data_IF_168783400910
#
_entry.id   IF_168783400910
#
_cell.length_a   1.000
_cell.length_b   1.000
_cell.length_c   1.000
_cell.angle_alpha   90.00
_cell.angle_beta   90.00
_cell.angle_gamma   90.00
#
_symmetry.space_group_name_H-M   'P 1'
#
loop_
_entity.id
_entity.type
_entity.pdbx_description
1 polymer ?
#
# COMPACT_ATOMS: atom_id res chain seq x y z
N UNK A 1 1.21 -0.64 -23.69
CA UNK A 1 0.13 -1.42 -22.55
C UNK A 1 -0.34 -0.25 -21.74
N UNK A 2 -0.06 -1.01 -20.25
CA UNK A 2 -0.06 -0.22 -19.10
C UNK A 2 0.50 1.04 -18.85
N UNK A 3 1.69 1.16 -19.31
CA UNK A 3 2.85 1.80 -18.70
C UNK A 3 2.22 3.58 -19.57
N UNK A 4 0.88 3.15 -20.75
CA UNK A 4 0.61 4.21 -21.10
C UNK A 4 0.05 5.48 -20.29
N UNK A 5 -1.11 4.36 -19.66
CA UNK A 5 -2.12 4.26 -19.05
C UNK A 5 -1.68 5.35 -17.09
N UNK A 6 -2.43 5.89 -16.79
CA UNK A 6 -1.66 6.55 -15.59
C UNK A 6 -2.64 5.61 -14.91
N UNK A 7 -1.65 5.10 -13.76
CA UNK A 7 -2.68 4.38 -12.42
C UNK A 7 -3.07 5.11 -11.50
N UNK A 8 -4.10 4.63 -10.86
CA UNK A 8 -5.19 5.63 -9.93
C UNK A 8 -4.60 4.72 -8.46
N UNK A 9 -4.55 5.51 -7.65
CA UNK A 9 -4.24 5.23 -6.46
C UNK A 9 -5.62 5.06 -5.13
N UNK A 10 -5.76 4.46 -4.25
CA UNK A 10 -6.42 4.42 -3.36
C UNK A 10 -5.29 4.61 -1.82
N UNK A 11 -5.34 5.57 -0.93
CA UNK A 11 -4.63 5.49 0.11
C UNK A 11 -5.38 5.61 1.31
N UNK A 12 -5.58 4.02 2.02
CA UNK A 12 -6.42 3.73 2.95
C UNK A 12 -5.73 4.04 4.59
N UNK A 13 -6.11 4.77 5.06
CA UNK A 13 -5.70 5.38 6.20
C UNK A 13 -6.58 4.74 7.83
N UNK A 14 -5.45 4.00 8.94
CA UNK A 14 -5.92 3.73 10.03
C UNK A 14 -5.18 4.23 10.80
N UNK A 15 -5.71 5.03 12.11
CA UNK A 15 -3.97 4.77 13.22
C UNK A 15 -5.02 6.57 13.46
N UNK A 16 -3.95 7.25 13.78
CA UNK A 16 -3.82 8.67 14.14
C UNK A 16 -3.96 10.12 13.15
N UNK A 17 -3.31 11.08 13.67
CA UNK A 17 -3.14 11.94 13.10
C UNK A 17 -2.17 12.01 12.42
N UNK A 18 -0.73 11.30 12.73
CA UNK A 18 0.04 11.47 12.25
C UNK A 18 0.45 10.29 11.34
N UNK A 19 -0.42 9.39 10.92
CA UNK A 19 -0.75 8.48 9.68
C UNK A 19 -1.68 9.38 8.69
N UNK A 20 -2.65 9.94 8.95
CA UNK A 20 -3.10 10.70 8.37
C UNK A 20 -1.81 11.51 7.13
N UNK A 21 -1.21 12.36 8.16
CA UNK A 21 -0.06 13.17 7.30
C UNK A 21 0.88 12.29 6.62
N UNK A 22 0.92 11.43 7.23
CA UNK A 22 2.10 10.22 6.59
C UNK A 22 1.39 9.74 4.70
N UNK A 23 0.04 9.46 4.73
CA UNK A 23 -0.82 9.32 3.74
C UNK A 23 -1.13 10.26 2.94
N UNK A 24 -1.22 11.78 3.49
CA UNK A 24 -1.22 12.33 2.39
C UNK A 24 0.64 12.67 1.62
N UNK A 25 1.76 12.38 2.21
CA UNK A 25 2.74 12.44 1.94
C UNK A 25 3.42 11.36 0.86
N UNK A 26 2.50 10.18 0.71
CA UNK A 26 2.46 9.18 -0.40
C UNK A 26 1.86 9.47 -1.26
N UNK A 27 0.66 10.18 -1.19
CA UNK A 27 -0.11 10.70 -1.99
C UNK A 27 0.58 11.45 -3.26
N UNK A 28 0.95 12.66 -2.23
CA UNK A 28 2.10 13.80 -2.82
C UNK A 28 2.89 12.87 -4.03
N UNK A 29 3.43 12.15 -3.51
CA UNK A 29 4.61 11.55 -4.42
C UNK A 29 4.22 10.93 -5.51
N UNK A 30 2.98 10.14 -5.40
CA UNK A 30 2.34 9.16 -6.53
C UNK A 30 1.81 9.95 -7.46
N UNK A 31 1.12 11.46 -7.24
CA UNK A 31 0.84 12.38 -7.82
C UNK A 31 2.01 13.15 -9.03
N UNK A 32 3.60 13.06 -7.96
CA UNK A 32 4.43 12.93 -8.57
C UNK A 32 5.03 12.64 -10.16
N UNK A 33 4.63 11.57 -10.32
CA UNK A 33 5.33 10.18 -10.86
C UNK A 33 3.66 10.44 -11.32
N UNK A 34 3.05 11.15 -11.50
CA UNK A 34 2.18 10.98 -12.95
C UNK A 34 0.64 10.10 -12.08
N UNK A 35 0.57 9.76 -11.23
CA UNK A 35 -0.21 8.83 -10.67
C UNK A 35 -1.89 9.93 -10.32
N UNK A 36 -2.84 9.36 -10.62
CA UNK A 36 -3.89 9.86 -10.01
C UNK A 36 -4.84 9.16 -9.04
N UNK A 37 -5.40 9.91 -8.11
CA UNK A 37 -6.34 9.18 -7.03
C UNK A 37 -7.27 8.42 -7.59
N UNK A 38 -8.01 7.65 -7.05
CA UNK A 38 -9.13 7.33 -7.33
C UNK A 38 -9.84 7.30 -6.19
N UNK A 39 -11.30 7.18 -6.19
CA UNK A 39 -12.45 7.55 -5.77
C UNK A 39 -12.41 6.32 -3.94
N UNK A 40 -12.46 5.59 -5.07
CA UNK A 40 -13.04 4.44 -4.43
C UNK A 40 -11.56 2.96 -4.25
N UNK A 41 -11.73 2.03 -3.25
CA UNK A 41 -10.61 1.34 -3.40
C UNK A 41 -11.15 0.07 -5.07
N UNK A 42 -12.59 -0.11 -5.03
CA UNK A 42 -12.59 -0.64 -6.54
C UNK A 42 -12.13 -0.29 -7.37
N UNK A 43 -12.01 1.13 -7.54
CA UNK A 43 -12.02 1.87 -8.93
C UNK A 43 -9.81 2.23 -9.15
N UNK A 44 -9.15 1.61 -7.72
CA UNK A 44 -7.83 1.94 -7.81
C UNK A 44 -7.28 0.30 -8.22
N UNK A 45 -6.12 1.13 -9.53
CA UNK A 45 -4.63 0.13 -9.82
C UNK A 45 -3.88 -0.32 -8.32
N UNK A 46 -3.79 0.74 -7.49
CA UNK A 46 -2.77 0.75 -6.76
C UNK A 46 -3.49 0.80 -5.22
N UNK A 47 -3.62 0.25 -4.32
CA UNK A 47 -4.31 0.83 -3.16
C UNK A 47 -3.23 0.44 -1.41
N UNK A 48 -2.61 1.42 -1.33
CA UNK A 48 -1.72 1.88 -0.04
C UNK A 48 -2.47 1.53 0.89
N UNK A 49 -1.96 0.79 2.31
CA UNK A 49 -2.98 0.97 3.51
C UNK A 49 -1.49 1.50 4.12
N UNK A 50 -2.30 3.09 5.05
CA UNK A 50 -1.02 3.17 6.21
C UNK A 50 -1.39 2.97 7.67
N UNK A 51 -1.11 2.34 8.47
CA UNK A 51 -1.37 1.94 9.58
C UNK A 51 -0.27 2.42 10.88
N UNK A 52 -1.17 2.61 11.95
CA UNK A 52 -0.26 2.41 13.54
C UNK A 52 -0.21 1.27 14.23
N UNK A 53 0.66 1.24 14.60
CA UNK A 53 1.20 -0.41 15.11
C UNK A 53 0.39 0.27 16.70
N UNK A 54 0.35 1.13 17.40
CA UNK A 54 0.46 1.44 18.57
C UNK A 54 -1.01 0.96 19.18
N UNK A 55 -2.29 1.27 18.52
CA UNK A 55 -3.18 0.45 18.92
C UNK A 55 -3.45 -1.30 17.89
N UNK A 56 -4.28 -1.60 18.77
CA UNK A 56 -4.45 -3.04 19.00
C UNK A 56 -5.52 -2.93 17.94
N UNK A 57 -6.54 -2.24 17.66
CA UNK A 57 -7.75 -2.48 17.08
C UNK A 57 -7.10 -2.02 15.20
N UNK A 58 -6.27 -1.20 14.98
CA UNK A 58 -5.67 -0.85 13.99
C UNK A 58 -4.57 -1.90 13.44
N UNK A 59 -4.22 -2.85 14.06
CA UNK A 59 -3.68 -4.05 13.42
C UNK A 59 -4.62 -4.82 13.20
N UNK A 60 -5.78 -4.85 13.60
CA UNK A 60 -7.17 -5.73 13.44
C UNK A 60 -7.67 -5.16 11.86
N UNK A 61 -7.75 -3.82 11.89
CA UNK A 61 -8.38 -3.43 10.84
C UNK A 61 -7.33 -3.60 9.46
N UNK A 62 -5.95 -3.80 9.76
CA UNK A 62 -5.46 -4.22 8.66
C UNK A 62 -5.31 -5.32 7.97
N UNK A 63 -5.24 -6.45 8.92
CA UNK A 63 -6.28 -7.85 8.76
C UNK A 63 -6.80 -7.64 7.84
N UNK A 64 -7.75 -7.20 8.05
CA UNK A 64 -9.43 -7.30 7.48
C UNK A 64 -9.52 -6.70 5.92
N UNK A 65 -8.53 -5.36 6.03
CA UNK A 65 -8.49 -4.69 4.75
C UNK A 65 -7.50 -5.12 4.03
N UNK A 66 -6.61 -6.53 4.24
CA UNK A 66 -5.91 -7.29 3.97
C UNK A 66 -6.54 -8.31 2.93
N UNK A 67 -7.38 -8.85 3.99
CA UNK A 67 -8.01 -9.85 3.43
C UNK A 67 -8.94 -9.76 2.43
N UNK A 68 -9.99 -8.34 2.51
CA UNK A 68 -10.46 -7.87 1.70
C UNK A 68 -9.80 -7.29 0.14
N UNK A 69 -8.54 -6.98 -0.12
CA UNK A 69 -7.75 -6.69 -0.75
C UNK A 69 -7.36 -7.78 -1.68
N UNK A 70 -7.11 -8.99 -0.93
CA UNK A 70 -6.85 -10.28 -1.69
C UNK A 70 -8.20 -10.81 -2.58
N UNK A 71 -9.06 -10.67 -1.48
CA UNK A 71 -10.00 -11.18 -2.34
C UNK A 71 -10.71 -10.23 -3.63
N UNK A 72 -10.32 -8.85 -3.77
CA UNK A 72 -10.41 -8.41 -5.34
C UNK A 72 -8.96 -8.77 -6.12
N UNK A 73 -8.17 -8.93 -5.57
CA UNK A 73 -7.08 -9.35 -5.94
C UNK A 73 -7.06 -10.65 -7.19
N UNK A 74 -8.06 -11.23 -6.37
CA UNK A 74 -8.05 -13.01 -7.33
C UNK A 74 -9.31 -11.90 -8.26
N UNK A 75 -10.13 -11.44 -7.83
CA UNK A 75 -11.07 -10.76 -9.29
C UNK A 75 -10.07 -9.22 -10.46
N UNK A 76 -9.39 -8.89 -9.70
CA UNK A 76 -8.70 -8.10 -10.50
C UNK A 76 -7.03 -8.03 -10.48
N UNK A 77 -6.53 -9.26 -11.15
CA UNK A 77 -5.62 -9.51 -11.22
C UNK A 77 -4.06 -8.23 -11.27
N UNK A 78 -4.04 -7.20 -11.96
CA UNK A 78 -3.67 -6.54 -11.88
C UNK A 78 -3.62 -5.06 -10.53
N UNK A 79 -4.32 -5.77 -10.14
CA UNK A 79 -4.29 -4.61 -8.54
C UNK A 79 -3.10 -5.10 -8.29
N UNK A 80 -2.63 -3.66 -7.23
CA UNK A 80 -1.19 -4.01 -6.30
C UNK A 80 -1.52 -3.34 -5.00
N UNK A 81 -0.65 -3.82 -4.02
CA UNK A 81 -1.22 -3.80 -2.77
C UNK A 81 -0.37 -3.13 -2.24
N UNK A 82 -0.05 -1.93 -1.48
CA UNK A 82 1.14 -1.63 -0.65
C UNK A 82 0.57 -1.85 0.85
N UNK A 83 1.45 -1.84 2.10
CA UNK A 83 1.04 -1.67 3.44
C UNK A 83 2.32 -0.67 3.71
N UNK A 84 2.07 0.19 4.79
CA UNK A 84 3.28 1.09 5.58
C UNK A 84 2.79 1.52 6.43
N UNK A 85 4.13 2.09 6.97
CA UNK A 85 3.48 2.70 8.53
C UNK A 85 4.35 2.08 9.27
N UNK A 86 3.90 2.53 10.52
CA UNK A 86 4.40 1.72 12.31
C UNK A 86 4.28 0.44 11.98
N UNK A 87 3.21 -0.07 11.69
CA UNK A 87 2.76 -1.32 11.71
C UNK A 87 3.83 -2.57 10.38
N UNK A 88 4.31 -1.97 9.87
CA UNK A 88 4.89 -2.93 8.94
C UNK A 88 6.59 -2.83 9.24
N UNK A 89 7.32 -1.20 9.93
CA UNK A 89 8.27 -1.62 10.82
C UNK A 89 8.36 -2.60 11.87
N UNK A 90 7.27 -2.28 12.78
CA UNK A 90 7.10 -3.74 13.81
C UNK A 90 6.62 -5.21 13.17
N UNK A 91 6.14 -5.86 12.19
CA UNK A 91 5.61 -6.72 11.82
C UNK A 91 7.07 -7.39 10.74
N UNK A 92 7.20 -6.37 9.71
CA UNK A 92 7.94 -6.73 8.87
C UNK A 92 7.26 -7.58 8.51
N UNK A 93 8.43 -8.73 7.48
CA UNK A 93 8.02 -9.73 6.63
C UNK A 93 7.17 -10.87 7.07
N UNK A 94 6.34 -10.98 8.57
CA UNK A 94 5.51 -11.28 9.13
C UNK A 94 4.22 -10.90 8.31
N UNK A 95 4.14 -9.77 7.91
CA UNK A 95 3.26 -9.61 7.46
C UNK A 95 3.02 -10.67 6.19
N UNK A 96 3.78 -10.61 5.36
CA UNK A 96 3.96 -11.33 4.18
C UNK A 96 3.81 -12.62 4.20
N UNK A 97 3.59 -13.30 5.02
CA UNK A 97 3.65 -14.62 5.52
C UNK A 97 2.07 -15.08 5.75
N UNK A 98 1.21 -13.74 6.06
CA UNK A 98 -0.15 -13.92 6.03
C UNK A 98 -1.05 -13.65 4.76
N UNK A 99 -0.34 -12.66 4.31
CA UNK A 99 -0.55 -12.23 3.13
C UNK A 99 0.38 -11.82 2.11
N UNK A 100 0.26 -12.80 1.34
CA UNK A 100 0.75 -12.76 0.21
C UNK A 100 1.09 -11.98 -0.69
N UNK A 101 -0.40 -11.28 -1.61
CA UNK A 101 -0.72 -10.51 -2.58
C UNK A 101 -0.50 -8.80 -1.89
N UNK A 102 0.61 -9.01 -0.68
CA UNK A 102 1.06 -7.74 -0.64
C UNK A 102 2.29 -7.39 -2.18
N UNK A 103 2.03 -6.04 -2.56
CA UNK A 103 3.00 -6.18 -3.33
C UNK A 103 4.64 -5.35 -2.91
N UNK A 104 4.51 -4.09 -2.13
CA UNK A 104 4.84 -3.28 -1.57
C UNK A 104 4.72 -3.30 0.03
N UNK A 105 5.93 -3.05 0.51
CA UNK A 105 6.46 -3.34 2.54
C UNK A 105 6.79 -2.12 2.54
N UNK A 106 6.98 -1.46 2.90
CA UNK A 106 7.62 -0.37 3.05
C UNK A 106 7.54 0.37 4.84
N UNK A 107 8.71 1.14 4.93
CA UNK A 107 8.49 1.43 6.79
C UNK A 107 8.01 3.00 6.67
N UNK A 108 8.15 3.06 7.89
CA UNK A 108 7.92 4.74 8.48
C UNK A 108 8.75 5.95 7.79
N UNK A 109 10.14 5.18 7.73
CA UNK A 109 11.19 6.67 7.10
C UNK A 109 11.19 6.40 5.30
N UNK A 110 10.88 5.69 5.02
CA UNK A 110 10.57 5.11 3.58
C UNK A 110 9.44 5.24 2.75
N UNK A 111 8.40 6.01 2.92
CA UNK A 111 7.09 6.32 2.60
C UNK A 111 7.42 7.21 1.11
N UNK A 112 8.69 7.98 1.41
CA UNK A 112 8.12 8.86 -0.20
C UNK A 112 9.15 7.81 -1.28
N UNK A 113 9.05 6.45 -0.87
CA UNK A 113 10.12 5.49 -2.12
C UNK A 113 9.03 4.45 -2.50
N UNK A 114 7.66 4.93 -2.15
CA UNK A 114 6.38 3.66 -1.98
C UNK A 114 6.13 4.40 -4.35
N UNK A 115 6.17 5.16 -4.88
CA UNK A 115 6.33 5.00 -6.08
C UNK A 115 7.39 4.09 -6.61
N UNK A 116 8.55 4.17 -6.46
CA UNK A 116 9.36 3.56 -6.59
C UNK A 116 9.68 2.37 -5.98
N UNK A 117 9.35 1.72 -5.38
CA UNK A 117 9.23 0.50 -4.71
C UNK A 117 8.05 -0.42 -5.46
N UNK A 118 6.98 0.54 -5.86
CA UNK A 118 5.93 0.28 -6.92
C UNK A 118 6.73 -0.36 -8.22
N UNK A 119 7.10 0.45 -8.75
CA UNK A 119 7.50 0.25 -9.88
C UNK A 119 8.39 -1.06 -10.03
N UNK A 120 9.16 -0.91 -9.21
CA UNK A 120 10.07 -2.57 -9.32
C UNK A 120 9.00 -3.77 -8.98
N UNK A 121 8.28 -3.57 -8.20
CA UNK A 121 7.33 -5.37 -8.12
C UNK A 121 6.58 -5.26 -9.00
N UNK A 122 6.54 -4.16 -9.73
CA UNK A 122 5.88 -4.60 -11.56
C UNK A 122 7.20 -4.75 -12.60
N UNK A 123 7.88 -4.38 -12.43
CA UNK A 123 9.17 -4.83 -13.27
C UNK A 123 9.93 -6.38 -12.94
N UNK A 124 9.66 -6.67 -11.82
CA UNK A 124 10.11 -8.07 -11.08
C UNK A 124 9.15 -9.06 -10.76
N UNK A 125 7.63 -8.27 -10.50
CA UNK A 125 7.05 -9.33 -10.16
C UNK A 125 6.80 -10.20 -8.92
N UNK A 126 7.50 -9.43 -7.89
CA UNK A 126 7.73 -9.96 -6.55
C UNK A 126 7.72 -8.86 -5.68
N UNK A 127 7.43 -8.75 -4.57
CA UNK A 127 7.32 -7.87 -3.65
C UNK A 127 8.15 -7.34 -3.34
N UNK A 128 8.35 -5.83 -3.59
CA UNK A 128 9.84 -4.93 -2.82
C UNK A 128 9.71 -4.70 -1.63
N UNK A 129 10.56 -4.41 -0.77
CA UNK A 129 10.55 -4.10 1.04
C UNK A 129 11.76 -3.46 1.21
N UNK A 130 11.27 -2.19 1.61
CA UNK A 130 12.33 -0.93 2.07
C UNK A 130 11.49 -0.86 3.63
N UNK A 131 12.39 -1.50 4.86
CA UNK A 131 12.19 -0.92 6.43
C UNK A 131 13.12 -0.55 6.78
#
# INVERSE_FOLDING_TARGET
LKKTRKSRFFVQTFGCQMNVNDSEKVAGVLRARGHEPAPDVESADFVFVNTCAVREKAAQKLDHSLDRLGWLKRRRPDLRIGVGGCVAQLQGTDILKRARHVDVLVGTHNLPRVPELLEQALAHGTTAVDL
#
